data_IF_326284483399
#
_entry.id   IF_326284483399
#
_cell.length_a   1.000
_cell.length_b   1.000
_cell.length_c   1.000
_cell.angle_alpha   90.00
_cell.angle_beta   90.00
_cell.angle_gamma   90.00
#
_symmetry.space_group_name_H-M   'P 1'
#
loop_
_entity.id
_entity.type
_entity.pdbx_description
1 polymer ?
2 non-polymer ?
3 water ?
#
# COMPACT_ATOMS: atom_id res chain seq x y z
N UNK A 16 -5.28 -13.17 -11.53
CA UNK A 16 -5.94 -14.37 -11.08
C UNK A 16 -7.25 -13.97 -10.44
N UNK A 17 -8.36 -14.48 -10.99
CA UNK A 17 -9.68 -14.22 -10.44
C UNK A 17 -10.17 -15.48 -9.76
N UNK A 18 -10.47 -15.38 -8.47
CA UNK A 18 -10.80 -16.55 -7.65
C UNK A 18 -12.24 -16.41 -7.17
N UNK A 19 -13.18 -17.01 -7.92
CA UNK A 19 -14.59 -16.96 -7.57
C UNK A 19 -15.10 -18.24 -6.97
N UNK A 20 -14.44 -19.37 -7.20
CA UNK A 20 -14.97 -20.60 -6.64
C UNK A 20 -14.78 -20.61 -5.13
N UNK A 21 -15.52 -21.50 -4.47
CA UNK A 21 -15.59 -21.49 -3.01
C UNK A 21 -14.20 -21.47 -2.38
N UNK A 22 -13.24 -22.17 -2.97
CA UNK A 22 -11.91 -22.28 -2.41
C UNK A 22 -10.86 -22.05 -3.48
N UNK A 23 -11.15 -21.16 -4.42
CA UNK A 23 -10.16 -20.80 -5.41
C UNK A 23 -8.91 -20.26 -4.73
N UNK A 24 -7.74 -20.64 -5.25
CA UNK A 24 -6.50 -20.47 -4.52
C UNK A 24 -5.40 -20.09 -5.48
N UNK A 25 -4.54 -19.15 -5.05
CA UNK A 25 -3.36 -18.75 -5.80
C UNK A 25 -2.19 -18.60 -4.84
N UNK A 26 -0.99 -18.89 -5.35
CA UNK A 26 0.23 -18.64 -4.61
C UNK A 26 1.33 -18.22 -5.57
N UNK A 27 2.13 -17.24 -5.13
CA UNK A 27 3.26 -16.73 -5.89
C UNK A 27 4.16 -15.93 -4.95
N UNK A 28 5.47 -16.09 -5.11
CA UNK A 28 6.46 -15.21 -4.48
C UNK A 28 6.30 -15.15 -2.97
N UNK A 29 5.93 -16.28 -2.37
CA UNK A 29 5.89 -16.40 -0.93
C UNK A 29 4.58 -16.02 -0.28
N UNK A 30 3.55 -15.67 -1.06
CA UNK A 30 2.23 -15.35 -0.54
C UNK A 30 1.17 -16.22 -1.22
N UNK A 31 0.12 -16.54 -0.48
CA UNK A 31 -0.98 -17.32 -1.02
C UNK A 31 -2.28 -16.58 -0.75
N UNK A 32 -3.30 -16.91 -1.55
CA UNK A 32 -4.59 -16.26 -1.53
C UNK A 32 -5.67 -17.33 -1.61
N UNK A 33 -6.75 -17.15 -0.87
CA UNK A 33 -7.85 -18.11 -0.91
C UNK A 33 -9.15 -17.34 -0.81
N UNK A 34 -10.08 -17.61 -1.74
CA UNK A 34 -11.40 -16.98 -1.71
C UNK A 34 -12.16 -17.39 -0.45
N UNK A 35 -12.00 -18.65 -0.03
CA UNK A 35 -12.39 -19.14 1.29
C UNK A 35 -13.84 -18.82 1.66
N UNK A 36 -14.77 -19.25 0.81
CA UNK A 36 -16.20 -19.08 1.06
C UNK A 36 -16.74 -20.21 1.93
N UNK A 37 -16.09 -20.47 3.08
CA UNK A 37 -16.40 -21.65 3.88
C UNK A 37 -17.83 -21.61 4.43
N UNK A 38 -18.36 -20.42 4.69
CA UNK A 38 -19.69 -20.31 5.28
C UNK A 38 -20.78 -20.03 4.27
N UNK A 39 -20.55 -20.37 3.00
CA UNK A 39 -21.51 -20.00 1.94
C UNK A 39 -22.86 -20.69 2.15
N UNK A 40 -22.88 -21.82 2.85
CA UNK A 40 -24.11 -22.56 3.10
C UNK A 40 -25.04 -21.92 4.10
N UNK A 41 -24.57 -20.94 4.87
CA UNK A 41 -25.41 -20.29 5.87
C UNK A 41 -26.09 -19.03 5.34
N UNK A 42 -25.98 -18.77 4.04
CA UNK A 42 -26.72 -17.67 3.44
C UNK A 42 -26.74 -17.77 1.93
N UNK A 43 -26.80 -16.64 1.24
CA UNK A 43 -26.73 -16.69 -0.20
C UNK A 43 -26.06 -15.42 -0.71
N UNK A 44 -25.31 -15.58 -1.79
CA UNK A 44 -24.57 -14.50 -2.40
C UNK A 44 -23.49 -15.04 -3.32
N UNK A 45 -22.52 -14.17 -3.62
CA UNK A 45 -21.41 -14.49 -4.51
C UNK A 45 -20.20 -13.66 -4.10
N UNK A 46 -19.02 -14.12 -4.52
CA UNK A 46 -17.78 -13.51 -4.08
C UNK A 46 -16.65 -13.89 -5.04
N UNK A 47 -15.80 -12.92 -5.36
CA UNK A 47 -14.65 -13.17 -6.22
C UNK A 47 -13.44 -12.44 -5.64
N UNK A 48 -12.35 -13.16 -5.43
CA UNK A 48 -11.09 -12.57 -4.98
C UNK A 48 -10.18 -12.41 -6.19
N UNK A 49 -9.76 -11.17 -6.46
CA UNK A 49 -8.84 -10.86 -7.55
C UNK A 49 -7.48 -10.46 -7.00
N UNK A 50 -6.44 -11.11 -7.49
CA UNK A 50 -5.07 -10.81 -7.11
C UNK A 50 -4.57 -9.69 -8.02
N UNK A 51 -4.18 -8.56 -7.43
CA UNK A 51 -3.69 -7.44 -8.20
C UNK A 51 -2.17 -7.46 -8.32
N UNK A 52 -1.49 -8.01 -7.33
CA UNK A 52 -0.03 -7.99 -7.32
C UNK A 52 0.43 -8.98 -6.26
N UNK A 53 1.47 -9.74 -6.56
CA UNK A 53 1.98 -10.72 -5.60
C UNK A 53 3.50 -10.78 -5.76
N UNK A 54 4.21 -10.06 -4.90
CA UNK A 54 5.65 -9.92 -4.99
C UNK A 54 6.27 -10.26 -3.65
N UNK A 55 7.59 -10.51 -3.64
CA UNK A 55 8.23 -10.85 -2.38
C UNK A 55 8.23 -9.68 -1.40
N UNK A 56 8.07 -8.46 -1.89
CA UNK A 56 7.91 -7.32 -1.01
C UNK A 56 6.48 -7.01 -0.59
N UNK A 57 5.51 -7.81 -1.00
CA UNK A 57 4.14 -7.56 -0.58
C UNK A 57 3.11 -7.84 -1.65
N UNK A 58 1.83 -7.83 -1.28
CA UNK A 58 0.77 -8.21 -2.18
C UNK A 58 -0.29 -7.13 -2.20
N UNK A 59 -1.12 -7.22 -3.23
CA UNK A 59 -2.21 -6.31 -3.51
C UNK A 59 -3.31 -7.15 -4.12
N UNK A 60 -4.54 -6.92 -3.68
CA UNK A 60 -5.66 -7.75 -4.09
C UNK A 60 -6.94 -7.09 -3.61
N UNK A 61 -8.07 -7.52 -4.18
CA UNK A 61 -9.38 -7.10 -3.69
C UNK A 61 -10.37 -8.25 -3.84
N UNK A 62 -11.44 -8.19 -3.04
CA UNK A 62 -12.53 -9.16 -3.14
C UNK A 62 -13.87 -8.41 -3.22
N UNK A 63 -14.70 -8.79 -4.19
CA UNK A 63 -16.04 -8.26 -4.36
C UNK A 63 -17.05 -9.28 -3.84
N UNK A 64 -18.02 -8.83 -3.05
CA UNK A 64 -18.99 -9.79 -2.54
C UNK A 64 -20.36 -9.13 -2.33
N UNK A 65 -21.40 -9.96 -2.42
CA UNK A 65 -22.73 -9.65 -1.91
C UNK A 65 -23.21 -10.85 -1.11
N UNK A 66 -23.76 -10.61 0.09
CA UNK A 66 -24.14 -11.70 0.98
C UNK A 66 -25.44 -11.37 1.71
N UNK A 67 -26.28 -12.39 1.89
CA UNK A 67 -27.56 -12.26 2.56
C UNK A 67 -27.83 -13.49 3.41
N UNK A 68 -28.74 -13.35 4.37
CA UNK A 68 -29.06 -14.45 5.27
C UNK A 68 -28.04 -14.64 6.37
N UNK A 69 -28.34 -15.58 7.27
CA UNK A 69 -27.45 -15.94 8.36
C UNK A 69 -26.83 -14.73 9.01
N UNK A 70 -27.69 -13.84 9.51
CA UNK A 70 -27.31 -12.53 10.04
C UNK A 70 -26.00 -12.52 10.79
N UNK A 71 -25.84 -13.44 11.74
CA UNK A 71 -24.64 -13.50 12.59
C UNK A 71 -23.76 -14.70 12.25
N UNK A 72 -23.75 -15.13 10.98
CA UNK A 72 -22.89 -16.20 10.51
C UNK A 72 -21.90 -15.65 9.50
N UNK A 73 -20.61 -15.92 9.72
CA UNK A 73 -19.60 -15.56 8.73
C UNK A 73 -19.82 -16.37 7.47
N UNK A 74 -19.86 -15.69 6.32
CA UNK A 74 -20.02 -16.40 5.05
C UNK A 74 -18.69 -16.84 4.47
N UNK A 75 -17.60 -16.14 4.77
CA UNK A 75 -16.31 -16.40 4.15
C UNK A 75 -15.25 -15.67 4.95
N UNK A 76 -13.99 -16.03 4.70
CA UNK A 76 -12.84 -15.27 5.18
C UNK A 76 -11.80 -15.23 4.07
N UNK A 77 -12.07 -14.51 2.97
CA UNK A 77 -11.05 -14.36 1.93
C UNK A 77 -9.82 -13.67 2.50
N UNK A 78 -8.65 -14.19 2.16
CA UNK A 78 -7.43 -13.69 2.78
C UNK A 78 -6.29 -13.79 1.80
N UNK A 79 -5.20 -13.11 2.15
CA UNK A 79 -3.86 -13.44 1.67
C UNK A 79 -3.05 -13.87 2.88
N UNK A 80 -2.15 -14.82 2.68
CA UNK A 80 -1.31 -15.30 3.76
C UNK A 80 0.16 -15.28 3.37
N UNK A 81 1.02 -15.14 4.38
CA UNK A 81 2.44 -15.33 4.15
C UNK A 81 2.78 -16.80 4.29
N UNK A 82 3.45 -17.35 3.28
CA UNK A 82 3.88 -18.75 3.32
C UNK A 82 4.90 -18.96 4.44
N UNK A 83 4.60 -19.91 5.33
CA UNK A 83 5.47 -20.20 6.46
C UNK A 83 6.04 -21.59 6.31
N UNK A 84 7.22 -21.75 5.67
CA UNK A 84 7.76 -23.10 5.46
C UNK A 84 8.18 -23.79 6.75
N UNK A 85 8.60 -23.04 7.77
CA UNK A 85 8.84 -23.62 9.09
C UNK A 85 7.82 -23.07 10.08
N UNK A 86 7.26 -23.94 10.90
CA UNK A 86 6.34 -23.50 11.95
C UNK A 86 7.18 -23.30 13.21
N UNK A 87 7.43 -22.04 13.55
CA UNK A 87 8.41 -21.74 14.58
C UNK A 87 7.75 -21.58 15.94
N UNK A 88 8.47 -22.01 16.97
CA UNK A 88 8.07 -21.73 18.35
C UNK A 88 8.01 -20.22 18.56
N UNK A 89 6.91 -19.75 19.15
CA UNK A 89 6.78 -18.32 19.38
C UNK A 89 7.97 -17.77 20.16
N UNK A 90 8.45 -18.52 21.16
CA UNK A 90 9.61 -18.02 21.91
C UNK A 90 10.88 -17.93 21.05
N UNK A 91 10.90 -18.54 19.87
CA UNK A 91 12.05 -18.45 18.98
C UNK A 91 11.93 -17.34 17.95
N UNK A 92 10.79 -16.65 17.89
CA UNK A 92 10.53 -15.66 16.85
C UNK A 92 11.02 -14.32 17.36
N UNK A 93 11.93 -13.70 16.62
CA UNK A 93 12.41 -12.38 16.99
C UNK A 93 11.39 -11.28 16.75
N UNK A 94 10.69 -11.34 15.62
CA UNK A 94 9.68 -10.33 15.32
C UNK A 94 8.76 -10.85 14.22
N UNK A 95 7.59 -10.22 14.12
CA UNK A 95 6.67 -10.51 13.03
C UNK A 95 6.29 -9.17 12.39
N UNK A 96 7.19 -8.52 11.65
CA UNK A 96 6.85 -7.23 11.05
C UNK A 96 5.74 -7.41 10.02
N UNK A 97 4.72 -6.56 10.11
CA UNK A 97 3.65 -6.63 9.14
C UNK A 97 3.13 -5.23 8.81
N UNK A 98 2.61 -5.09 7.59
CA UNK A 98 2.03 -3.82 7.14
C UNK A 98 0.78 -4.11 6.34
N UNK A 99 -0.29 -3.35 6.59
CA UNK A 99 -1.56 -3.53 5.87
C UNK A 99 -2.19 -2.19 5.55
N UNK A 100 -2.66 -2.05 4.31
CA UNK A 100 -3.45 -0.90 3.89
C UNK A 100 -4.67 -1.39 3.12
N UNK A 101 -5.87 -0.98 3.57
CA UNK A 101 -7.11 -1.46 2.97
C UNK A 101 -8.17 -0.37 2.99
N UNK A 102 -9.20 -0.59 2.17
CA UNK A 102 -10.41 0.21 2.20
C UNK A 102 -11.62 -0.64 1.86
N UNK A 103 -12.78 -0.21 2.38
CA UNK A 103 -14.05 -0.83 2.05
C UNK A 103 -14.97 0.16 1.34
N UNK A 104 -15.79 -0.36 0.43
CA UNK A 104 -16.90 0.37 -0.16
C UNK A 104 -18.07 -0.58 -0.35
N UNK A 105 -19.25 -0.01 -0.58
CA UNK A 105 -20.47 -0.77 -0.68
C UNK A 105 -21.46 -0.40 0.40
N UNK A 106 -22.69 -0.89 0.23
CA UNK A 106 -23.81 -0.54 1.10
C UNK A 106 -24.04 -1.62 2.14
N UNK A 107 -24.51 -1.19 3.32
CA UNK A 107 -25.04 -2.08 4.35
C UNK A 107 -24.00 -3.08 4.81
N UNK A 108 -22.76 -2.63 4.91
CA UNK A 108 -21.65 -3.53 5.21
C UNK A 108 -21.74 -4.00 6.64
N UNK A 109 -21.79 -5.33 6.81
CA UNK A 109 -21.60 -5.97 8.11
C UNK A 109 -20.48 -6.96 7.87
N UNK A 110 -19.28 -6.62 8.35
CA UNK A 110 -18.07 -7.36 8.06
C UNK A 110 -16.98 -6.87 9.00
N UNK A 111 -15.94 -7.68 9.16
CA UNK A 111 -14.75 -7.20 9.85
C UNK A 111 -13.57 -7.18 8.87
N UNK A 112 -12.46 -6.62 9.35
CA UNK A 112 -11.18 -6.67 8.67
C UNK A 112 -10.16 -7.11 9.72
N UNK A 113 -9.48 -8.21 9.48
CA UNK A 113 -8.70 -8.80 10.57
C UNK A 113 -7.47 -9.57 10.11
N UNK A 114 -6.39 -9.40 10.87
CA UNK A 114 -5.31 -10.38 10.90
C UNK A 114 -5.79 -11.67 11.55
N UNK A 115 -5.27 -12.80 11.07
CA UNK A 115 -5.65 -14.09 11.62
C UNK A 115 -4.39 -14.94 11.72
N UNK A 116 -4.05 -15.36 12.95
CA UNK A 116 -2.90 -16.19 13.23
C UNK A 116 -3.30 -17.41 14.05
N UNK A 117 -2.65 -18.54 13.80
CA UNK A 117 -2.96 -19.76 14.52
C UNK A 117 -1.65 -20.40 14.99
N UNK A 118 -1.69 -20.95 16.21
CA UNK A 118 -0.57 -21.65 16.80
C UNK A 118 -1.05 -22.99 17.32
N UNK A 119 -0.16 -23.98 17.34
CA UNK A 119 -0.46 -25.23 18.02
C UNK A 119 0.84 -25.84 18.51
N UNK A 120 0.73 -26.67 19.55
CA UNK A 120 1.92 -27.33 20.09
C UNK A 120 2.30 -28.52 19.22
N UNK A 121 1.31 -29.41 18.90
CA UNK A 121 1.68 -30.56 18.08
C UNK A 121 1.32 -30.29 16.63
N UNK A 122 2.10 -30.82 15.68
CA UNK A 122 1.71 -30.66 14.28
C UNK A 122 0.43 -31.42 13.95
N UNK A 123 0.18 -32.53 14.64
CA UNK A 123 -1.02 -33.34 14.45
C UNK A 123 -2.12 -32.93 15.41
N UNK A 124 -2.38 -31.62 15.49
CA UNK A 124 -3.48 -31.14 16.33
C UNK A 124 -4.78 -31.62 15.72
N UNK A 125 -5.52 -32.43 16.47
CA UNK A 125 -6.58 -33.24 15.85
C UNK A 125 -7.90 -32.49 15.67
N UNK A 126 -8.54 -32.13 16.78
CA UNK A 126 -9.92 -31.69 16.76
C UNK A 126 -10.09 -30.19 16.52
N UNK A 127 -9.04 -29.51 16.05
CA UNK A 127 -9.15 -28.07 15.79
C UNK A 127 -8.04 -27.62 14.85
N UNK A 128 -8.11 -26.33 14.47
CA UNK A 128 -7.16 -25.74 13.54
C UNK A 128 -5.92 -25.19 14.23
N UNK A 129 -5.91 -25.18 15.56
CA UNK A 129 -4.77 -24.74 16.33
C UNK A 129 -5.14 -24.67 17.79
N UNK A 130 -4.14 -24.76 18.67
CA UNK A 130 -4.38 -24.55 20.08
C UNK A 130 -4.89 -23.14 20.35
N UNK A 131 -4.32 -22.16 19.65
CA UNK A 131 -4.65 -20.77 19.87
C UNK A 131 -4.90 -20.08 18.54
N UNK A 132 -5.80 -19.09 18.57
CA UNK A 132 -6.04 -18.22 17.44
C UNK A 132 -5.90 -16.79 17.92
N UNK A 133 -5.16 -16.00 17.20
CA UNK A 133 -4.96 -14.63 17.53
C UNK A 133 -5.42 -13.74 16.35
N UNK A 134 -6.44 -12.97 16.60
CA UNK A 134 -6.98 -12.05 15.62
C UNK A 134 -6.65 -10.63 16.05
N UNK A 135 -6.55 -9.74 15.06
CA UNK A 135 -6.41 -8.30 15.28
C UNK A 135 -7.39 -7.66 14.32
N UNK A 136 -8.46 -7.09 14.85
CA UNK A 136 -9.49 -6.50 13.99
C UNK A 136 -9.13 -5.03 13.74
N UNK A 137 -8.73 -4.73 12.50
CA UNK A 137 -8.56 -3.35 12.10
C UNK A 137 -9.89 -2.74 11.72
N UNK A 138 -10.85 -3.55 11.30
CA UNK A 138 -12.16 -3.06 10.93
C UNK A 138 -13.26 -3.84 11.61
N UNK A 139 -14.33 -3.13 11.96
CA UNK A 139 -15.54 -3.74 12.51
C UNK A 139 -16.72 -2.94 11.98
N UNK A 140 -17.35 -3.44 10.91
CA UNK A 140 -18.43 -2.71 10.24
C UNK A 140 -19.78 -3.31 10.61
N UNK A 141 -20.68 -2.46 11.09
CA UNK A 141 -22.01 -2.89 11.51
C UNK A 141 -21.94 -3.63 12.84
N UNK A 142 -23.10 -4.14 13.26
CA UNK A 142 -23.15 -4.86 14.53
C UNK A 142 -22.66 -6.28 14.28
N UNK A 143 -21.34 -6.49 14.38
CA UNK A 143 -20.75 -7.82 14.23
C UNK A 143 -19.86 -8.05 15.45
N UNK A 144 -19.74 -9.31 15.86
CA UNK A 144 -19.17 -9.65 17.16
C UNK A 144 -18.06 -10.68 17.05
N UNK A 145 -16.93 -10.47 17.71
CA UNK A 145 -15.93 -11.53 17.82
C UNK A 145 -16.41 -12.61 18.78
N UNK A 146 -15.67 -13.71 18.81
CA UNK A 146 -16.03 -14.80 19.71
C UNK A 146 -15.56 -14.46 21.12
N UNK A 147 -16.25 -15.01 22.11
CA UNK A 147 -15.85 -14.76 23.48
C UNK A 147 -16.41 -13.45 24.02
N UNK A 148 -15.84 -13.03 25.13
CA UNK A 148 -16.37 -11.87 25.82
C UNK A 148 -15.26 -10.86 26.04
N UNK A 149 -15.68 -9.60 26.14
CA UNK A 149 -14.72 -8.53 26.38
C UNK A 149 -14.09 -8.68 27.75
N UNK A 150 -12.77 -8.56 27.81
CA UNK A 150 -12.05 -8.45 29.08
C UNK A 150 -11.52 -7.04 29.29
N UNK A 151 -11.96 -6.08 28.50
CA UNK A 151 -11.57 -4.70 28.71
C UNK A 151 -10.63 -4.20 27.61
N UNK A 152 -10.04 -3.04 27.88
CA UNK A 152 -9.17 -2.36 26.93
C UNK A 152 -7.71 -2.52 27.34
N UNK A 153 -6.83 -2.74 26.36
CA UNK A 153 -5.41 -2.96 26.58
C UNK A 153 -4.66 -2.11 25.56
N UNK A 154 -3.40 -1.83 25.87
CA UNK A 154 -2.54 -1.05 24.99
C UNK A 154 -1.37 -1.92 24.53
N UNK A 155 -1.31 -2.20 23.24
CA UNK A 155 -0.31 -3.08 22.65
C UNK A 155 0.21 -2.42 21.38
N UNK A 156 1.53 -2.26 21.29
CA UNK A 156 2.18 -1.73 20.10
C UNK A 156 1.65 -0.39 19.63
N UNK A 157 1.57 0.59 20.54
CA UNK A 157 1.18 1.93 20.14
C UNK A 157 -0.30 2.13 19.86
N UNK A 158 -1.16 1.16 20.19
CA UNK A 158 -2.59 1.30 19.93
C UNK A 158 -3.37 0.70 21.08
N UNK A 159 -4.56 1.24 21.31
CA UNK A 159 -5.50 0.71 22.29
C UNK A 159 -6.48 -0.23 21.59
N UNK A 160 -6.75 -1.37 22.21
CA UNK A 160 -7.59 -2.41 21.64
C UNK A 160 -8.58 -2.87 22.69
N UNK A 161 -9.75 -3.31 22.25
CA UNK A 161 -10.62 -4.07 23.13
C UNK A 161 -10.31 -5.54 22.94
N UNK A 162 -9.89 -6.21 24.01
CA UNK A 162 -9.47 -7.60 23.93
C UNK A 162 -10.65 -8.49 24.23
N UNK A 163 -10.90 -9.44 23.33
CA UNK A 163 -11.88 -10.49 23.54
C UNK A 163 -11.17 -11.82 23.74
N UNK A 164 -11.78 -12.62 24.61
CA UNK A 164 -11.23 -13.90 25.07
C UNK A 164 -12.37 -14.89 24.98
N UNK A 165 -12.14 -16.00 24.27
CA UNK A 165 -13.16 -17.01 24.21
C UNK A 165 -12.65 -18.27 23.53
N UNK A 166 -13.56 -19.22 23.38
CA UNK A 166 -13.23 -20.51 22.78
C UNK A 166 -14.14 -20.76 21.58
N UNK A 167 -13.54 -21.25 20.50
CA UNK A 167 -14.28 -21.75 19.34
C UNK A 167 -13.98 -23.24 19.26
N UNK A 168 -14.85 -24.07 19.82
CA UNK A 168 -14.46 -25.45 20.01
C UNK A 168 -13.25 -25.53 20.91
N UNK A 169 -12.29 -26.36 20.53
CA UNK A 169 -11.11 -26.56 21.36
C UNK A 169 -10.19 -25.34 21.37
N UNK A 170 -10.33 -24.44 20.41
CA UNK A 170 -9.36 -23.38 20.18
C UNK A 170 -9.60 -22.19 21.10
N UNK A 171 -8.55 -21.75 21.80
CA UNK A 171 -8.58 -20.52 22.58
C UNK A 171 -8.33 -19.33 21.66
N UNK A 172 -9.30 -18.41 21.58
CA UNK A 172 -9.29 -17.33 20.58
C UNK A 172 -9.13 -15.97 21.27
N UNK A 173 -8.05 -15.26 20.97
CA UNK A 173 -7.82 -13.91 21.47
C UNK A 173 -8.00 -12.93 20.32
N UNK A 174 -8.92 -11.97 20.48
CA UNK A 174 -9.20 -10.99 19.44
C UNK A 174 -8.91 -9.60 19.98
N UNK A 175 -7.93 -8.91 19.40
CA UNK A 175 -7.66 -7.51 19.70
C UNK A 175 -8.43 -6.66 18.70
N UNK A 176 -9.41 -5.88 19.16
CA UNK A 176 -10.31 -5.16 18.27
C UNK A 176 -10.09 -3.66 18.40
N UNK A 177 -9.81 -3.00 17.28
CA UNK A 177 -9.57 -1.56 17.29
C UNK A 177 -10.87 -0.80 17.51
N UNK A 178 -10.91 0.18 18.44
CA UNK A 178 -12.16 0.90 18.71
C UNK A 178 -12.64 1.78 17.56
N UNK A 179 -11.74 2.20 16.66
CA UNK A 179 -12.15 2.79 15.39
C UNK A 179 -11.30 2.18 14.29
N UNK A 180 -11.84 2.19 13.08
CA UNK A 180 -11.19 1.47 11.99
C UNK A 180 -9.82 2.09 11.69
N UNK A 181 -8.84 1.22 11.50
CA UNK A 181 -7.47 1.59 11.14
C UNK A 181 -7.21 1.13 9.72
N UNK A 182 -7.18 2.07 8.78
CA UNK A 182 -7.02 1.72 7.37
C UNK A 182 -5.57 1.51 6.95
N UNK A 183 -4.60 2.08 7.66
CA UNK A 183 -3.19 1.84 7.37
C UNK A 183 -2.53 1.43 8.67
N UNK A 184 -1.91 0.25 8.68
CA UNK A 184 -1.46 -0.37 9.93
C UNK A 184 -0.07 -0.96 9.76
N UNK A 185 0.81 -0.64 10.71
CA UNK A 185 2.17 -1.17 10.79
C UNK A 185 2.42 -1.62 12.21
N UNK A 186 2.88 -2.85 12.38
CA UNK A 186 3.17 -3.34 13.72
C UNK A 186 4.16 -4.50 13.62
N UNK A 187 4.58 -4.96 14.79
CA UNK A 187 5.31 -6.20 14.99
C UNK A 187 4.37 -7.09 15.77
N UNK A 188 3.90 -8.19 15.16
CA UNK A 188 2.86 -8.99 15.79
C UNK A 188 3.40 -9.76 16.99
N UNK A 189 4.71 -10.00 17.06
CA UNK A 189 5.28 -10.62 18.24
C UNK A 189 4.97 -9.83 19.52
N UNK A 190 4.68 -8.53 19.42
CA UNK A 190 4.35 -7.77 20.64
C UNK A 190 2.98 -8.15 21.16
N UNK A 191 2.06 -8.52 20.27
CA UNK A 191 0.80 -9.09 20.72
C UNK A 191 1.03 -10.45 21.36
N UNK A 192 1.91 -11.27 20.78
CA UNK A 192 2.26 -12.53 21.42
C UNK A 192 2.90 -12.27 22.78
N UNK A 193 3.79 -11.29 22.88
CA UNK A 193 4.38 -10.98 24.17
C UNK A 193 3.30 -10.61 25.19
N UNK A 194 2.38 -9.73 24.81
CA UNK A 194 1.29 -9.40 25.72
C UNK A 194 0.60 -10.66 26.22
N UNK A 195 0.31 -11.59 25.31
CA UNK A 195 -0.44 -12.78 25.70
C UNK A 195 0.34 -13.66 26.66
N UNK A 196 1.65 -13.83 26.45
CA UNK A 196 2.39 -14.73 27.35
C UNK A 196 2.70 -14.07 28.69
N UNK A 197 2.83 -12.75 28.73
CA UNK A 197 3.08 -12.07 29.99
C UNK A 197 1.83 -11.92 30.85
N UNK A 198 0.63 -11.92 30.24
CA UNK A 198 -0.57 -11.53 30.95
C UNK A 198 -1.74 -12.50 30.80
N UNK A 199 -1.75 -13.38 29.80
CA UNK A 199 -2.87 -14.29 29.61
C UNK A 199 -2.43 -15.74 29.57
N UNK A 200 -1.21 -16.04 30.04
CA UNK A 200 -0.78 -17.42 30.14
C UNK A 200 -0.42 -18.12 28.85
N UNK A 201 -0.16 -17.40 27.77
CA UNK A 201 0.13 -18.07 26.51
C UNK A 201 1.48 -18.77 26.64
N UNK A 202 1.56 -20.10 26.37
CA UNK A 202 2.86 -20.79 26.52
C UNK A 202 3.79 -20.64 25.33
N UNK A 203 4.64 -19.61 25.36
CA UNK A 203 5.41 -19.23 24.18
C UNK A 203 6.40 -20.31 23.73
N UNK A 204 6.93 -21.13 24.63
CA UNK A 204 7.89 -22.14 24.20
C UNK A 204 7.26 -23.49 23.89
N UNK A 205 5.94 -23.55 23.77
CA UNK A 205 5.26 -24.76 23.33
C UNK A 205 4.49 -24.56 22.03
N UNK A 206 4.07 -23.34 21.72
CA UNK A 206 3.22 -23.11 20.56
C UNK A 206 4.04 -22.74 19.34
N UNK A 207 3.80 -23.42 18.23
CA UNK A 207 4.42 -23.12 16.95
C UNK A 207 3.47 -22.26 16.14
N UNK A 208 4.00 -21.23 15.47
CA UNK A 208 3.15 -20.34 14.68
C UNK A 208 2.86 -21.03 13.35
N UNK A 209 1.60 -21.37 13.10
CA UNK A 209 1.24 -22.10 11.88
C UNK A 209 0.91 -21.16 10.70
N UNK A 210 0.32 -20.00 10.97
CA UNK A 210 -0.39 -19.25 9.93
C UNK A 210 -0.31 -17.77 10.24
N UNK A 211 -0.04 -16.97 9.21
CA UNK A 211 -0.14 -15.51 9.27
C UNK A 211 -0.96 -15.05 8.07
N UNK A 212 -2.22 -14.65 8.31
CA UNK A 212 -3.15 -14.28 7.26
C UNK A 212 -3.80 -12.94 7.56
N UNK A 213 -4.33 -12.32 6.49
CA UNK A 213 -5.00 -11.03 6.57
C UNK A 213 -6.13 -10.97 5.53
N UNK A 214 -7.29 -10.52 5.98
CA UNK A 214 -8.42 -10.38 5.08
C UNK A 214 -9.67 -9.86 5.76
N UNK A 215 -10.83 -10.31 5.29
CA UNK A 215 -12.10 -9.77 5.75
C UNK A 215 -13.08 -10.93 5.95
N UNK A 216 -13.86 -10.83 7.02
CA UNK A 216 -14.98 -11.75 7.25
C UNK A 216 -16.27 -11.01 6.94
N UNK A 217 -16.94 -11.31 5.83
CA UNK A 217 -18.25 -10.69 5.56
C UNK A 217 -19.35 -11.46 6.26
N UNK A 218 -20.34 -10.71 6.75
CA UNK A 218 -21.58 -11.29 7.26
C UNK A 218 -22.71 -11.02 6.26
N UNK A 219 -23.09 -9.76 6.07
CA UNK A 219 -24.13 -9.39 5.11
C UNK A 219 -23.81 -8.04 4.50
N UNK A 220 -24.43 -7.76 3.36
CA UNK A 220 -24.36 -6.46 2.73
C UNK A 220 -23.92 -6.59 1.29
N UNK A 221 -23.54 -5.47 0.70
CA UNK A 221 -23.04 -5.47 -0.66
C UNK A 221 -24.07 -5.06 -1.72
N UNK A 222 -23.66 -5.02 -3.01
CA UNK A 222 -22.34 -5.26 -3.61
C UNK A 222 -21.23 -4.42 -2.98
N UNK A 223 -20.18 -5.11 -2.54
CA UNK A 223 -19.12 -4.51 -1.75
C UNK A 223 -17.77 -4.90 -2.32
N UNK A 224 -16.78 -4.06 -2.06
CA UNK A 224 -15.39 -4.38 -2.40
C UNK A 224 -14.51 -4.09 -1.19
N UNK A 225 -13.77 -5.10 -0.78
CA UNK A 225 -12.69 -4.94 0.19
C UNK A 225 -11.40 -4.87 -0.60
N UNK A 226 -10.76 -3.70 -0.57
CA UNK A 226 -9.55 -3.42 -1.34
C UNK A 226 -8.33 -3.47 -0.42
N UNK A 227 -7.37 -4.31 -0.76
CA UNK A 227 -6.10 -4.36 -0.06
C UNK A 227 -5.07 -3.64 -0.93
N UNK A 228 -4.76 -2.39 -0.56
CA UNK A 228 -3.73 -1.64 -1.27
C UNK A 228 -2.36 -2.29 -1.11
N UNK A 229 -2.08 -2.82 0.08
CA UNK A 229 -0.80 -3.43 0.36
C UNK A 229 -0.95 -4.32 1.58
N UNK A 230 -0.37 -5.51 1.51
CA UNK A 230 -0.17 -6.35 2.68
C UNK A 230 1.22 -6.95 2.59
N UNK A 231 1.93 -6.94 3.71
CA UNK A 231 3.18 -7.68 3.80
C UNK A 231 3.31 -8.21 5.23
N UNK A 232 4.10 -9.26 5.36
CA UNK A 232 4.34 -9.83 6.66
C UNK A 232 5.50 -10.80 6.58
N UNK A 233 6.27 -10.90 7.66
CA UNK A 233 7.36 -11.85 7.77
C UNK A 233 7.38 -12.41 9.18
N UNK A 234 7.95 -13.59 9.31
CA UNK A 234 8.21 -14.22 10.60
C UNK A 234 9.72 -14.41 10.69
N UNK A 235 10.36 -13.56 11.48
CA UNK A 235 11.82 -13.55 11.58
C UNK A 235 12.30 -14.23 12.86
N UNK B 16 8.61 11.28 12.26
CA UNK B 16 9.40 12.17 11.42
C UNK B 16 8.48 13.02 10.54
N UNK B 17 8.30 14.27 10.94
CA UNK B 17 7.36 15.19 10.31
C UNK B 17 8.14 16.34 9.67
N UNK B 18 8.10 16.40 8.34
CA UNK B 18 8.93 17.36 7.58
C UNK B 18 8.10 18.56 7.15
N UNK B 19 8.25 19.68 7.86
CA UNK B 19 7.49 20.89 7.58
C UNK B 19 8.33 22.02 6.99
N UNK B 20 9.64 21.98 7.14
CA UNK B 20 10.47 23.02 6.55
C UNK B 20 10.59 22.79 5.05
N UNK B 21 11.00 23.85 4.35
CA UNK B 21 10.94 23.90 2.89
C UNK B 21 11.60 22.68 2.26
N UNK B 22 12.76 22.29 2.76
CA UNK B 22 13.50 21.16 2.22
C UNK B 22 13.79 20.15 3.33
N UNK B 23 12.85 19.99 4.26
CA UNK B 23 13.01 18.95 5.26
C UNK B 23 13.16 17.60 4.60
N UNK B 24 14.09 16.79 5.11
CA UNK B 24 14.53 15.58 4.42
C UNK B 24 14.69 14.44 5.41
N UNK B 25 14.33 13.23 5.00
CA UNK B 25 14.57 12.00 5.76
C UNK B 25 15.03 10.90 4.81
N UNK B 26 15.81 9.96 5.33
CA UNK B 26 16.23 8.81 4.54
C UNK B 26 16.39 7.61 5.46
N UNK B 27 15.85 6.46 5.03
CA UNK B 27 16.00 5.23 5.78
C UNK B 27 15.67 4.05 4.87
N UNK B 28 16.45 2.97 5.02
CA UNK B 28 16.19 1.69 4.37
C UNK B 28 16.16 1.82 2.84
N UNK B 29 17.04 2.65 2.30
CA UNK B 29 17.15 2.78 0.86
C UNK B 29 16.17 3.72 0.22
N UNK B 30 15.36 4.44 1.01
CA UNK B 30 14.36 5.38 0.53
C UNK B 30 14.55 6.74 1.19
N UNK B 31 14.29 7.81 0.44
CA UNK B 31 14.42 9.16 0.96
C UNK B 31 13.15 9.96 0.68
N UNK B 32 12.95 11.02 1.48
CA UNK B 32 11.76 11.86 1.43
C UNK B 32 12.18 13.32 1.52
N UNK B 33 11.54 14.19 0.74
CA UNK B 33 11.82 15.62 0.79
C UNK B 33 10.51 16.37 0.69
N UNK B 34 10.28 17.29 1.64
CA UNK B 34 9.08 18.13 1.60
C UNK B 34 9.06 19.00 0.35
N UNK B 35 10.21 19.58 -0.03
CA UNK B 35 10.45 20.13 -1.38
C UNK B 35 9.46 21.23 -1.76
N UNK B 36 9.33 22.23 -0.89
CA UNK B 36 8.50 23.40 -1.19
C UNK B 36 9.29 24.43 -2.02
N UNK B 37 9.77 23.96 -3.18
CA UNK B 37 10.67 24.80 -3.97
C UNK B 37 9.96 26.03 -4.55
N UNK B 38 8.64 25.95 -4.78
CA UNK B 38 7.91 27.08 -5.33
C UNK B 38 7.11 27.90 -4.34
N UNK B 39 7.48 27.82 -3.05
CA UNK B 39 6.70 28.50 -2.03
C UNK B 39 6.67 30.00 -2.24
N UNK B 40 7.66 30.55 -2.95
CA UNK B 40 7.71 31.97 -3.25
C UNK B 40 6.62 32.43 -4.21
N UNK B 41 6.02 31.51 -4.95
CA UNK B 41 4.96 31.89 -5.89
C UNK B 41 3.60 32.03 -5.21
N UNK B 42 3.50 31.76 -3.92
CA UNK B 42 2.23 31.79 -3.24
C UNK B 42 2.36 31.78 -1.75
N UNK B 43 1.32 31.29 -1.08
CA UNK B 43 1.29 31.32 0.37
C UNK B 43 0.58 30.06 0.88
N UNK B 44 1.05 29.54 2.00
CA UNK B 44 0.44 28.35 2.57
C UNK B 44 1.45 27.63 3.46
N UNK B 45 1.14 26.35 3.72
CA UNK B 45 1.96 25.56 4.62
C UNK B 45 1.86 24.10 4.23
N UNK B 46 2.88 23.32 4.60
CA UNK B 46 2.98 21.95 4.10
C UNK B 46 3.83 21.13 5.04
N UNK B 47 3.33 19.96 5.43
CA UNK B 47 4.06 19.06 6.30
C UNK B 47 3.97 17.67 5.69
N UNK B 48 5.14 17.06 5.43
CA UNK B 48 5.23 15.70 4.93
C UNK B 48 5.60 14.80 6.11
N UNK B 49 4.75 13.83 6.40
CA UNK B 49 4.97 12.89 7.50
C UNK B 49 5.29 11.50 6.95
N UNK B 50 6.43 10.95 7.38
CA UNK B 50 6.82 9.59 7.02
C UNK B 50 6.09 8.63 7.95
N UNK B 51 5.35 7.69 7.38
CA UNK B 51 4.59 6.74 8.20
C UNK B 51 5.30 5.41 8.33
N UNK B 52 6.05 5.00 7.30
CA UNK B 52 6.86 3.79 7.38
C UNK B 52 7.97 3.92 6.33
N UNK B 53 9.08 3.26 6.58
CA UNK B 53 10.20 3.32 5.64
C UNK B 53 11.00 2.04 5.77
N UNK B 54 10.68 1.05 4.92
CA UNK B 54 11.25 -0.27 5.02
C UNK B 54 11.79 -0.71 3.65
N UNK B 55 12.59 -1.78 3.66
CA UNK B 55 13.18 -2.26 2.42
C UNK B 55 12.10 -2.65 1.42
N UNK B 56 10.94 -3.10 1.89
CA UNK B 56 9.84 -3.40 1.00
C UNK B 56 9.05 -2.21 0.50
N UNK B 57 9.38 -1.01 0.94
CA UNK B 57 8.72 0.19 0.48
C UNK B 57 8.29 1.08 1.63
N UNK B 58 7.65 2.19 1.26
CA UNK B 58 7.35 3.27 2.18
C UNK B 58 5.87 3.62 2.13
N UNK B 59 5.42 4.26 3.21
CA UNK B 59 4.13 4.92 3.28
C UNK B 59 4.33 6.28 3.93
N UNK B 60 3.55 7.26 3.50
CA UNK B 60 3.72 8.64 3.93
C UNK B 60 2.54 9.45 3.43
N UNK B 61 2.41 10.67 3.96
CA UNK B 61 1.36 11.58 3.52
C UNK B 61 1.87 13.01 3.65
N UNK B 62 1.26 13.91 2.89
CA UNK B 62 1.50 15.35 2.98
C UNK B 62 0.20 16.04 3.29
N UNK B 63 0.20 16.90 4.31
CA UNK B 63 -0.89 17.84 4.50
C UNK B 63 -0.48 19.19 3.93
N UNK B 64 -1.38 19.84 3.19
CA UNK B 64 -1.01 21.15 2.64
C UNK B 64 -2.25 22.03 2.43
N UNK B 65 -1.99 23.34 2.44
CA UNK B 65 -2.92 24.35 1.95
C UNK B 65 -2.12 25.40 1.18
N UNK B 66 -2.53 25.72 -0.05
CA UNK B 66 -1.79 26.64 -0.90
C UNK B 66 -2.72 27.64 -1.57
N UNK B 67 -2.23 28.88 -1.72
CA UNK B 67 -2.98 29.96 -2.35
C UNK B 67 -2.03 30.76 -3.23
N UNK B 68 -2.60 31.51 -4.16
CA UNK B 68 -1.82 32.37 -5.03
C UNK B 68 -1.16 31.61 -6.18
N UNK B 69 -0.62 32.39 -7.12
CA UNK B 69 0.12 31.85 -8.26
C UNK B 69 -0.56 30.68 -8.94
N UNK B 70 -1.73 30.95 -9.52
CA UNK B 70 -2.66 29.91 -9.97
C UNK B 70 -1.99 28.80 -10.79
N UNK B 71 -1.07 29.17 -11.67
CA UNK B 71 -0.50 28.22 -12.60
C UNK B 71 0.95 27.86 -12.26
N UNK B 72 1.33 28.04 -10.99
CA UNK B 72 2.68 27.74 -10.53
C UNK B 72 2.64 26.60 -9.53
N UNK B 73 3.52 25.61 -9.73
CA UNK B 73 3.70 24.55 -8.75
C UNK B 73 4.27 25.16 -7.48
N UNK B 74 3.67 24.84 -6.34
CA UNK B 74 4.18 25.30 -5.06
C UNK B 74 5.26 24.40 -4.50
N UNK B 75 5.22 23.11 -4.83
CA UNK B 75 6.07 22.12 -4.18
C UNK B 75 5.97 20.82 -4.95
N UNK B 76 6.87 19.90 -4.63
CA UNK B 76 6.82 18.53 -5.15
C UNK B 76 7.32 17.61 -4.06
N UNK B 77 6.56 17.48 -2.97
CA UNK B 77 6.92 16.49 -1.94
C UNK B 77 6.93 15.10 -2.54
N UNK B 78 7.96 14.34 -2.22
CA UNK B 78 8.11 13.04 -2.87
C UNK B 78 8.72 12.06 -1.89
N UNK B 79 8.70 10.79 -2.27
CA UNK B 79 9.67 9.81 -1.81
C UNK B 79 10.45 9.36 -3.03
N UNK B 80 11.72 9.04 -2.83
CA UNK B 80 12.54 8.50 -3.90
C UNK B 80 13.21 7.22 -3.48
N UNK B 81 13.53 6.39 -4.48
CA UNK B 81 14.41 5.26 -4.24
C UNK B 81 15.86 5.72 -4.35
N UNK B 82 16.66 5.42 -3.33
CA UNK B 82 18.09 5.73 -3.39
C UNK B 82 18.75 4.92 -4.51
N UNK B 83 19.48 5.62 -5.39
CA UNK B 83 20.18 4.98 -6.52
C UNK B 83 21.69 5.18 -6.38
N UNK B 84 22.40 4.26 -5.71
CA UNK B 84 23.85 4.44 -5.54
C UNK B 84 24.62 4.41 -6.85
N UNK B 85 24.10 3.73 -7.87
CA UNK B 85 24.71 3.74 -9.18
C UNK B 85 23.71 4.38 -10.16
N UNK B 86 24.20 5.24 -11.03
CA UNK B 86 23.37 5.83 -12.07
C UNK B 86 23.60 4.99 -13.32
N UNK B 87 22.65 4.12 -13.63
CA UNK B 87 22.81 3.13 -14.69
C UNK B 87 22.34 3.64 -16.03
N UNK B 88 23.13 3.35 -17.07
CA UNK B 88 22.69 3.58 -18.43
C UNK B 88 21.36 2.89 -18.64
N UNK B 89 20.41 3.60 -19.25
CA UNK B 89 19.07 3.05 -19.43
C UNK B 89 19.12 1.75 -20.21
N UNK B 90 20.05 1.65 -21.18
CA UNK B 90 20.22 0.39 -21.91
C UNK B 90 20.83 -0.73 -21.07
N UNK B 91 21.30 -0.45 -19.86
CA UNK B 91 21.77 -1.52 -18.98
C UNK B 91 20.71 -1.99 -18.01
N UNK B 92 19.58 -1.30 -17.91
CA UNK B 92 18.56 -1.62 -16.92
C UNK B 92 17.63 -2.68 -17.47
N UNK B 93 17.52 -3.80 -16.75
CA UNK B 93 16.57 -4.83 -17.16
C UNK B 93 15.14 -4.45 -16.87
N UNK B 94 14.88 -3.82 -15.73
CA UNK B 94 13.53 -3.46 -15.35
C UNK B 94 13.55 -2.44 -14.22
N UNK B 95 12.48 -1.65 -14.16
CA UNK B 95 12.26 -0.69 -13.09
C UNK B 95 10.91 -1.01 -12.46
N UNK B 96 10.79 -2.10 -11.70
CA UNK B 96 9.48 -2.45 -11.13
C UNK B 96 9.11 -1.46 -10.04
N UNK B 97 7.85 -1.06 -10.04
CA UNK B 97 7.39 -0.06 -9.10
C UNK B 97 5.91 -0.26 -8.83
N UNK B 98 5.49 0.11 -7.62
CA UNK B 98 4.09 0.01 -7.21
C UNK B 98 3.72 1.25 -6.40
N UNK B 99 2.54 1.81 -6.67
CA UNK B 99 2.09 2.99 -5.95
C UNK B 99 0.60 2.91 -5.67
N UNK B 100 0.23 3.30 -4.45
CA UNK B 100 -1.17 3.29 -4.03
C UNK B 100 -1.41 4.57 -3.25
N UNK B 101 -2.39 5.37 -3.66
CA UNK B 101 -2.55 6.70 -3.06
C UNK B 101 -4.00 7.15 -3.11
N UNK B 102 -4.29 8.19 -2.32
CA UNK B 102 -5.56 8.88 -2.39
C UNK B 102 -5.38 10.34 -2.00
N UNK B 103 -6.33 11.17 -2.44
CA UNK B 103 -6.38 12.58 -2.11
C UNK B 103 -7.69 12.91 -1.39
N UNK B 104 -7.61 13.77 -0.39
CA UNK B 104 -8.78 14.41 0.21
C UNK B 104 -8.52 15.90 0.35
N UNK B 105 -9.60 16.67 0.46
CA UNK B 105 -9.50 18.11 0.60
C UNK B 105 -10.26 18.85 -0.48
N UNK B 106 -10.52 20.13 -0.28
CA UNK B 106 -11.36 20.92 -1.18
C UNK B 106 -10.52 21.67 -2.19
N UNK B 107 -11.13 21.93 -3.36
CA UNK B 107 -10.57 22.82 -4.38
C UNK B 107 -9.16 22.40 -4.78
N UNK B 108 -8.97 21.09 -4.95
CA UNK B 108 -7.66 20.56 -5.26
C UNK B 108 -7.30 20.87 -6.71
N UNK B 109 -6.24 21.63 -6.89
CA UNK B 109 -5.57 21.76 -8.19
C UNK B 109 -4.16 21.25 -7.96
N UNK B 110 -3.89 20.03 -8.42
CA UNK B 110 -2.65 19.30 -8.14
C UNK B 110 -2.60 18.07 -9.04
N UNK B 111 -1.40 17.57 -9.26
CA UNK B 111 -1.23 16.29 -9.94
C UNK B 111 -0.64 15.25 -8.98
N UNK B 112 -0.55 14.02 -9.47
CA UNK B 112 0.11 12.92 -8.76
C UNK B 112 0.96 12.20 -9.79
N UNK B 113 2.27 12.14 -9.58
CA UNK B 113 3.07 11.65 -10.68
C UNK B 113 4.40 11.07 -10.24
N UNK B 114 4.84 10.03 -10.96
CA UNK B 114 6.22 9.59 -10.95
C UNK B 114 7.11 10.65 -11.59
N UNK B 115 8.34 10.73 -11.12
CA UNK B 115 9.30 11.70 -11.63
C UNK B 115 10.65 11.02 -11.77
N UNK B 116 11.16 10.96 -13.00
CA UNK B 116 12.44 10.34 -13.28
C UNK B 116 13.29 11.30 -14.12
N UNK B 117 14.61 11.22 -13.92
CA UNK B 117 15.54 12.09 -14.62
C UNK B 117 16.74 11.28 -15.09
N UNK B 118 17.23 11.61 -16.28
CA UNK B 118 18.43 11.00 -16.82
C UNK B 118 19.37 12.09 -17.32
N UNK B 119 20.67 11.80 -17.33
CA UNK B 119 21.65 12.69 -17.94
C UNK B 119 22.79 11.85 -18.50
N UNK B 120 23.40 12.35 -19.59
CA UNK B 120 24.57 11.67 -20.16
C UNK B 120 25.82 11.92 -19.32
N UNK B 121 26.16 13.24 -19.06
CA UNK B 121 27.34 13.51 -18.23
C UNK B 121 26.94 13.59 -16.76
N UNK B 122 27.77 13.09 -15.85
CA UNK B 122 27.50 13.33 -14.43
C UNK B 122 27.56 14.81 -14.10
N UNK B 123 28.37 15.58 -14.82
CA UNK B 123 28.50 17.01 -14.59
C UNK B 123 27.55 17.82 -15.46
N UNK B 124 26.27 17.43 -15.48
CA UNK B 124 25.30 18.10 -16.32
C UNK B 124 25.00 19.49 -15.77
N UNK B 125 25.32 20.52 -16.54
CA UNK B 125 25.36 21.86 -15.98
C UNK B 125 24.03 22.60 -15.89
N UNK B 126 23.50 23.01 -17.03
CA UNK B 126 22.43 23.99 -17.08
C UNK B 126 21.10 23.40 -16.63
N UNK B 127 21.07 22.18 -16.09
CA UNK B 127 19.80 21.60 -15.69
C UNK B 127 20.00 20.43 -14.73
N UNK B 128 18.86 19.85 -14.30
CA UNK B 128 18.79 18.70 -13.41
C UNK B 128 18.76 17.37 -14.15
N UNK B 129 18.68 17.39 -15.48
CA UNK B 129 18.74 16.20 -16.29
C UNK B 129 18.65 16.55 -17.76
N UNK B 130 19.19 15.70 -18.64
CA UNK B 130 18.92 15.87 -20.06
C UNK B 130 17.48 15.55 -20.39
N UNK B 131 16.91 14.57 -19.69
CA UNK B 131 15.55 14.11 -19.94
C UNK B 131 14.82 13.96 -18.62
N UNK B 132 13.53 14.30 -18.64
CA UNK B 132 12.65 14.05 -17.52
C UNK B 132 11.48 13.21 -18.00
N UNK B 133 11.18 12.14 -17.26
CA UNK B 133 10.09 11.23 -17.62
C UNK B 133 9.07 11.25 -16.49
N UNK B 134 7.89 11.76 -16.76
CA UNK B 134 6.83 11.82 -15.78
C UNK B 134 5.72 10.84 -16.17
N UNK B 135 5.07 10.29 -15.15
CA UNK B 135 3.89 9.45 -15.31
C UNK B 135 2.84 10.01 -14.37
N UNK B 136 1.79 10.64 -14.93
CA UNK B 136 0.75 11.26 -14.11
C UNK B 136 -0.35 10.25 -13.83
N UNK B 137 -0.42 9.80 -12.58
CA UNK B 137 -1.54 8.99 -12.09
C UNK B 137 -2.74 9.84 -11.72
N UNK B 138 -2.52 11.11 -11.41
CA UNK B 138 -3.61 11.98 -11.02
C UNK B 138 -3.44 13.36 -11.58
N UNK B 139 -4.55 13.98 -12.01
CA UNK B 139 -4.54 15.35 -12.53
C UNK B 139 -5.84 16.00 -12.06
N UNK B 140 -5.75 16.83 -11.02
CA UNK B 140 -6.92 17.39 -10.36
C UNK B 140 -6.99 18.88 -10.71
N UNK B 141 -8.07 19.27 -11.37
CA UNK B 141 -8.21 20.65 -11.78
C UNK B 141 -7.53 20.99 -13.09
N UNK B 142 -7.52 22.29 -13.39
CA UNK B 142 -6.96 22.80 -14.63
C UNK B 142 -5.46 23.03 -14.42
N UNK B 143 -4.72 21.92 -14.42
CA UNK B 143 -3.27 21.95 -14.33
C UNK B 143 -2.73 21.13 -15.51
N UNK B 144 -1.61 21.59 -16.06
CA UNK B 144 -1.20 21.10 -17.36
C UNK B 144 0.24 20.63 -17.31
N UNK B 145 0.59 19.60 -18.07
CA UNK B 145 1.98 19.17 -18.14
C UNK B 145 2.84 20.15 -18.93
N UNK B 146 4.16 19.96 -18.81
CA UNK B 146 5.08 20.64 -19.70
C UNK B 146 4.81 20.23 -21.14
N UNK B 147 4.86 21.21 -22.05
CA UNK B 147 4.87 20.95 -23.47
C UNK B 147 3.51 20.81 -24.10
N UNK B 148 3.44 20.06 -25.20
CA UNK B 148 2.20 19.93 -25.94
C UNK B 148 1.89 18.47 -26.19
N UNK B 149 0.61 18.17 -26.31
CA UNK B 149 0.15 16.79 -26.48
C UNK B 149 0.52 16.28 -27.87
N UNK B 150 1.11 15.09 -27.93
CA UNK B 150 1.39 14.44 -29.20
C UNK B 150 0.43 13.26 -29.42
N UNK B 151 -0.63 13.20 -28.66
CA UNK B 151 -1.63 12.18 -28.84
C UNK B 151 -1.61 11.16 -27.72
N UNK B 152 -2.34 10.09 -27.95
CA UNK B 152 -2.50 9.02 -26.98
C UNK B 152 -1.65 7.83 -27.40
N UNK B 153 -1.05 7.17 -26.42
CA UNK B 153 -0.17 6.04 -26.65
C UNK B 153 -0.56 4.96 -25.65
N UNK B 154 -0.14 3.73 -25.93
CA UNK B 154 -0.44 2.62 -25.05
C UNK B 154 0.86 1.99 -24.57
N UNK B 155 1.11 2.08 -23.28
CA UNK B 155 2.28 1.49 -22.64
C UNK B 155 1.82 0.77 -21.40
N UNK B 156 2.33 -0.43 -21.19
CA UNK B 156 1.95 -1.21 -20.02
C UNK B 156 0.47 -1.51 -19.97
N UNK B 157 -0.16 -1.73 -21.13
CA UNK B 157 -1.57 -2.00 -21.21
C UNK B 157 -2.48 -0.81 -20.97
N UNK B 158 -1.95 0.30 -20.49
CA UNK B 158 -2.72 1.51 -20.17
C UNK B 158 -2.65 2.51 -21.32
N UNK B 159 -3.74 3.25 -21.49
CA UNK B 159 -3.74 4.38 -22.40
C UNK B 159 -3.19 5.60 -21.67
N UNK B 160 -2.34 6.35 -22.37
CA UNK B 160 -1.71 7.54 -21.82
C UNK B 160 -1.79 8.65 -22.86
N UNK B 161 -1.91 9.89 -22.41
CA UNK B 161 -1.74 11.04 -23.29
C UNK B 161 -0.31 11.55 -23.13
N UNK B 162 0.50 11.37 -24.16
CA UNK B 162 1.91 11.76 -24.08
C UNK B 162 2.05 13.23 -24.37
N UNK B 163 2.65 13.97 -23.44
CA UNK B 163 3.07 15.36 -23.66
C UNK B 163 4.58 15.43 -23.85
N UNK B 164 5.02 16.33 -24.73
CA UNK B 164 6.44 16.45 -25.08
C UNK B 164 6.79 17.93 -25.17
N UNK B 165 7.69 18.38 -24.30
CA UNK B 165 8.15 19.73 -24.33
C UNK B 165 9.48 19.90 -23.61
N UNK B 166 9.92 21.14 -23.50
CA UNK B 166 11.20 21.44 -22.87
C UNK B 166 10.98 22.39 -21.70
N UNK B 167 11.67 22.12 -20.60
CA UNK B 167 11.75 23.03 -19.46
C UNK B 167 13.19 23.52 -19.39
N UNK B 168 13.47 24.62 -20.09
CA UNK B 168 14.86 24.98 -20.29
C UNK B 168 15.54 23.98 -21.20
N UNK B 169 16.76 23.59 -20.82
CA UNK B 169 17.58 22.62 -21.54
C UNK B 169 17.07 21.18 -21.40
N UNK B 170 16.02 20.95 -20.63
CA UNK B 170 15.57 19.60 -20.28
C UNK B 170 14.38 19.19 -21.15
N UNK B 171 14.50 18.03 -21.79
CA UNK B 171 13.41 17.43 -22.54
C UNK B 171 12.51 16.64 -21.60
N UNK B 172 11.23 17.03 -21.52
CA UNK B 172 10.28 16.44 -20.58
C UNK B 172 9.21 15.69 -21.36
N UNK B 173 9.09 14.39 -21.11
CA UNK B 173 8.00 13.57 -21.62
C UNK B 173 7.08 13.23 -20.45
N UNK B 174 5.78 13.46 -20.63
CA UNK B 174 4.82 13.25 -19.56
C UNK B 174 3.74 12.32 -20.06
N UNK B 175 3.63 11.13 -19.45
CA UNK B 175 2.54 10.20 -19.72
C UNK B 175 1.42 10.46 -18.71
N UNK B 176 0.29 10.96 -19.19
CA UNK B 176 -0.80 11.44 -18.34
C UNK B 176 -2.00 10.51 -18.52
N UNK B 177 -2.42 9.88 -17.43
CA UNK B 177 -3.54 8.96 -17.48
C UNK B 177 -4.83 9.74 -17.78
N UNK B 178 -5.67 9.23 -18.69
CA UNK B 178 -6.95 9.91 -18.98
C UNK B 178 -7.95 9.77 -17.85
N UNK B 179 -7.72 8.85 -16.91
CA UNK B 179 -8.58 8.58 -15.77
C UNK B 179 -7.68 8.37 -14.56
N UNK B 180 -8.14 8.83 -13.41
CA UNK B 180 -7.38 8.69 -12.18
C UNK B 180 -7.07 7.23 -11.90
N UNK B 181 -5.84 6.96 -11.47
CA UNK B 181 -5.38 5.62 -11.15
C UNK B 181 -4.82 5.64 -9.75
N UNK B 182 -5.51 5.02 -8.80
CA UNK B 182 -5.12 5.12 -7.41
C UNK B 182 -4.21 3.99 -6.96
N UNK B 183 -4.19 2.87 -7.69
CA UNK B 183 -3.33 1.74 -7.40
C UNK B 183 -2.67 1.33 -8.71
N UNK B 184 -1.35 1.50 -8.77
CA UNK B 184 -0.59 1.39 -10.01
C UNK B 184 0.60 0.47 -9.77
N UNK B 185 0.80 -0.46 -10.70
CA UNK B 185 1.96 -1.33 -10.76
C UNK B 185 2.48 -1.29 -12.19
N UNK B 186 3.80 -1.21 -12.36
CA UNK B 186 4.33 -1.22 -13.72
C UNK B 186 5.83 -1.52 -13.69
N UNK B 187 6.39 -1.60 -14.89
CA UNK B 187 7.82 -1.64 -15.15
C UNK B 187 8.08 -0.34 -15.88
N UNK B 188 8.83 0.57 -15.26
CA UNK B 188 9.07 1.85 -15.91
C UNK B 188 10.03 1.70 -17.10
N UNK B 189 10.78 0.61 -17.18
CA UNK B 189 11.64 0.39 -18.34
C UNK B 189 10.83 0.34 -19.64
N UNK B 190 9.58 -0.12 -19.56
CA UNK B 190 8.74 -0.17 -20.76
C UNK B 190 8.40 1.22 -21.26
N UNK B 191 8.32 2.21 -20.36
CA UNK B 191 8.19 3.59 -20.79
C UNK B 191 9.48 4.08 -21.43
N UNK B 192 10.63 3.71 -20.85
CA UNK B 192 11.89 4.05 -21.51
C UNK B 192 12.01 3.35 -22.86
N UNK B 193 11.55 2.09 -22.95
CA UNK B 193 11.54 1.42 -24.26
C UNK B 193 10.68 2.19 -25.25
N UNK B 194 9.47 2.58 -24.86
CA UNK B 194 8.60 3.31 -25.78
C UNK B 194 9.32 4.53 -26.34
N UNK B 195 9.95 5.32 -25.47
CA UNK B 195 10.64 6.52 -25.92
C UNK B 195 11.87 6.17 -26.76
N UNK B 196 12.54 5.06 -26.45
CA UNK B 196 13.73 4.68 -27.20
C UNK B 196 13.37 4.28 -28.63
N UNK B 197 12.26 3.57 -28.80
CA UNK B 197 11.86 3.02 -30.09
C UNK B 197 11.11 4.04 -30.94
N UNK B 198 10.42 5.00 -30.32
CA UNK B 198 9.53 5.90 -31.03
C UNK B 198 9.89 7.38 -30.93
N UNK B 199 10.69 7.79 -29.97
CA UNK B 199 10.94 9.22 -29.76
C UNK B 199 12.43 9.54 -29.68
N UNK B 200 13.29 8.66 -30.21
CA UNK B 200 14.71 8.94 -30.25
C UNK B 200 15.45 9.03 -28.93
N UNK B 201 14.94 8.44 -27.86
CA UNK B 201 15.63 8.54 -26.57
C UNK B 201 16.99 7.82 -26.67
N UNK B 202 18.02 8.45 -26.37
CA UNK B 202 19.35 7.80 -26.56
C UNK B 202 19.74 6.87 -25.41
N UNK B 203 19.24 5.64 -25.50
CA UNK B 203 19.25 4.72 -24.36
C UNK B 203 20.67 4.35 -23.90
N UNK B 204 21.65 4.23 -24.81
CA UNK B 204 22.99 3.88 -24.34
C UNK B 204 23.82 5.09 -23.98
N UNK B 205 23.22 6.28 -23.92
CA UNK B 205 23.94 7.46 -23.47
C UNK B 205 23.44 8.02 -22.14
N UNK B 206 22.22 7.71 -21.73
CA UNK B 206 21.56 8.39 -20.63
C UNK B 206 21.55 7.52 -19.37
N UNK B 207 22.01 8.09 -18.25
CA UNK B 207 22.04 7.40 -16.96
C UNK B 207 20.83 7.81 -16.13
N UNK B 208 20.13 6.83 -15.56
CA UNK B 208 19.01 7.11 -14.66
C UNK B 208 19.54 7.74 -13.38
N UNK B 209 19.15 8.98 -13.11
CA UNK B 209 19.64 9.66 -11.91
C UNK B 209 18.68 9.53 -10.74
N UNK B 210 17.38 9.56 -11.01
CA UNK B 210 16.36 9.75 -9.97
C UNK B 210 15.16 8.88 -10.26
N UNK B 211 14.62 8.26 -9.21
CA UNK B 211 13.31 7.63 -9.26
C UNK B 211 12.50 8.10 -8.05
N UNK B 212 11.60 9.04 -8.28
CA UNK B 212 10.76 9.62 -7.22
C UNK B 212 9.29 9.48 -7.56
N UNK B 213 8.46 9.52 -6.52
CA UNK B 213 7.01 9.56 -6.66
C UNK B 213 6.41 10.53 -5.65
N UNK B 214 5.51 11.39 -6.11
CA UNK B 214 4.81 12.30 -5.21
C UNK B 214 3.71 13.12 -5.86
N UNK B 215 3.50 14.34 -5.37
CA UNK B 215 2.38 15.16 -5.78
C UNK B 215 2.87 16.60 -5.99
N UNK B 216 2.30 17.27 -6.99
CA UNK B 216 2.61 18.67 -7.27
C UNK B 216 1.40 19.54 -6.96
N UNK B 217 1.36 20.22 -5.82
CA UNK B 217 0.24 21.11 -5.51
C UNK B 217 0.35 22.45 -6.20
N UNK B 218 -0.79 22.93 -6.71
CA UNK B 218 -0.87 24.30 -7.18
C UNK B 218 -1.62 25.14 -6.16
N UNK B 219 -2.90 24.84 -5.97
CA UNK B 219 -3.74 25.58 -5.04
C UNK B 219 -4.76 24.65 -4.40
N UNK B 220 -5.35 25.14 -3.31
CA UNK B 220 -6.47 24.50 -2.68
C UNK B 220 -6.15 24.06 -1.28
N UNK B 221 -6.96 23.14 -0.75
CA UNK B 221 -6.74 22.63 0.59
C UNK B 221 -7.59 23.32 1.63
N UNK B 222 -7.46 22.93 2.91
CA UNK B 222 -6.56 21.92 3.48
C UNK B 222 -6.72 20.55 2.86
N UNK B 223 -5.61 20.04 2.34
CA UNK B 223 -5.59 18.79 1.61
C UNK B 223 -4.67 17.79 2.29
N UNK B 224 -4.91 16.51 2.03
CA UNK B 224 -4.00 15.44 2.39
C UNK B 224 -3.78 14.56 1.16
N UNK B 225 -2.51 14.42 0.75
CA UNK B 225 -2.07 13.41 -0.20
C UNK B 225 -1.53 12.23 0.59
N UNK B 226 -2.18 11.08 0.45
CA UNK B 226 -1.87 9.90 1.25
C UNK B 226 -1.25 8.83 0.35
N UNK B 227 -0.01 8.45 0.65
CA UNK B 227 0.65 7.33 -0.03
C UNK B 227 0.52 6.11 0.87
N UNK B 228 -0.40 5.22 0.50
CA UNK B 228 -0.56 3.95 1.21
C UNK B 228 0.66 3.06 1.04
N UNK B 229 1.29 3.10 -0.13
CA UNK B 229 2.45 2.29 -0.43
C UNK B 229 3.17 2.88 -1.63
N UNK B 230 4.50 2.88 -1.57
CA UNK B 230 5.33 3.13 -2.74
C UNK B 230 6.53 2.20 -2.62
N UNK B 231 6.87 1.54 -3.72
CA UNK B 231 8.09 0.75 -3.83
C UNK B 231 8.63 0.90 -5.25
N UNK B 232 9.95 0.78 -5.38
CA UNK B 232 10.63 0.94 -6.65
C UNK B 232 12.03 0.34 -6.58
N UNK B 233 12.46 -0.29 -7.67
CA UNK B 233 13.84 -0.75 -7.80
C UNK B 233 14.32 -0.47 -9.23
N UNK B 234 15.64 -0.44 -9.39
CA UNK B 234 16.28 -0.38 -10.70
C UNK B 234 17.16 -1.62 -10.80
N UNK B 235 16.69 -2.63 -11.52
CA UNK B 235 17.41 -3.90 -11.65
C UNK B 235 18.26 -3.93 -12.92
X LIG C 1 1.76 -4.19 -2.93
X LIG C 1 1.34 -2.93 -2.51
X LIG C 1 3.23 -4.08 -3.33
X LIG C 1 4.00 -4.82 -2.41
X LIG C 1 3.44 -4.57 -4.76
X LIG C 1 3.29 -5.98 -4.83
X LIG D 1 5.83 -0.83 4.94
X LIG D 1 7.00 -0.10 4.62
X LIG D 1 4.98 -0.97 3.69
X LIG D 1 5.81 -1.08 2.56
X LIG D 1 4.14 0.28 3.53
X LIG D 1 3.31 0.12 2.43
#
# INVERSE_FOLDING_TARGET
>A
KCLALLAAVASLGSAQQLCEQYGYHAANGYYFNNNMWGQGSGSGSQCLTVDSAQSGGVSWHVDWQWSGGQNNVKSYPYAGRELPQKRLVSSIGSIPTSASWGYSGNNLRANVAYDLFTAADPNHETSSGDYELMIWLGRLGDVYPIGSSVGFVNVGGQQWELFDGYNGNMHVFSFVAPQQINNFNTDVKTFFDYLTWNRGFPADQQHLLILQFGTEPFTGGPATFQVNHFSGQVN
>B
KCLALLAAVASLGSAQQLCEQYGYHAANGYYFNNNMWGQGSGSGSQCLTVDSAQSGGVSWHVDWQWSGGQNNVKSYPYAGRELPQKRLVSSIGSIPTSASWGYSGNNLRANVAYDLFTAADPNHETSSGDYELMIWLGRLGDVYPIGSSVGFVNVGGQQWELFDGYNGNMHVFSFVAPQQINNFNTDVKTFFDYLTWNRGFPADQQHLLILQFGTEPFTGGPATFQVNHFSGQVN
>C hetero
1 GOL C1 O1 C2 O2 C3 O3
>D hetero
1 GOL C1 O1 C2 O2 C3 O3
#
